data_IF_339352199793
#
_entry.id   IF_339352199793
#
_cell.length_a   1.000
_cell.length_b   1.000
_cell.length_c   1.000
_cell.angle_alpha   90.00
_cell.angle_beta   90.00
_cell.angle_gamma   90.00
#
_symmetry.space_group_name_H-M   'P 1'
#
loop_
_entity.id
_entity.type
_entity.pdbx_description
1 polymer ?
#
# COMPACT_ATOMS: atom_id res chain seq x y z
N UNK A 1 -9.21 -6.99 10.37
CA UNK A 1 -7.94 -5.73 10.71
C UNK A 1 -7.40 -6.20 11.77
N UNK A 2 -6.28 -6.39 11.95
CA UNK A 2 -5.51 -6.85 12.45
C UNK A 2 -4.21 -5.41 13.32
N UNK A 3 -3.87 -4.70 14.16
CA UNK A 3 -2.73 -3.81 14.28
C UNK A 3 -1.71 -4.85 14.95
N UNK A 4 -0.33 -4.07 13.51
CA UNK A 4 1.16 -4.82 14.41
C UNK A 4 1.62 -3.68 15.05
N UNK A 5 2.40 -3.86 16.09
CA UNK A 5 3.06 -3.70 17.03
C UNK A 5 4.32 -3.28 16.83
N UNK A 6 4.80 -2.42 15.55
CA UNK A 6 5.43 -1.61 15.01
C UNK A 6 5.13 -0.39 15.17
N UNK A 7 5.82 0.46 14.87
CA UNK A 7 5.97 2.09 14.23
C UNK A 7 6.77 2.96 13.49
N UNK A 8 6.22 3.31 12.78
CA UNK A 8 6.89 4.39 11.50
C UNK A 8 6.76 5.74 11.29
N UNK A 9 7.95 6.51 11.09
CA UNK A 9 7.96 7.92 11.50
C UNK A 9 6.94 8.36 9.94
N UNK A 10 5.67 8.83 10.05
CA UNK A 10 5.09 9.01 9.04
C UNK A 10 5.45 10.84 8.80
N UNK A 11 6.30 11.29 9.19
CA UNK A 11 6.80 12.69 8.55
C UNK A 11 7.76 11.98 7.79
N UNK A 12 8.96 11.13 8.55
CA UNK A 12 9.73 11.01 7.17
C UNK A 12 9.46 9.89 5.72
N UNK A 13 8.84 9.12 5.98
CA UNK A 13 7.53 8.59 4.96
C UNK A 13 7.04 10.07 4.07
N UNK A 14 6.11 10.29 4.43
CA UNK A 14 6.02 11.81 3.35
C UNK A 14 6.56 12.66 2.86
N UNK A 15 7.98 12.39 3.45
CA UNK A 15 9.02 13.06 2.65
C UNK A 15 9.33 12.28 1.27
N UNK A 16 9.77 10.99 2.11
CA UNK A 16 9.96 10.22 0.72
C UNK A 16 9.37 10.20 0.10
N UNK A 17 7.62 9.77 0.45
CA UNK A 17 6.89 9.96 -0.66
C UNK A 17 7.04 11.29 -1.83
N UNK A 18 6.84 12.35 -1.27
CA UNK A 18 7.11 13.66 -1.82
C UNK A 18 8.42 13.57 -3.04
N UNK A 19 9.63 12.80 -2.81
CA UNK A 19 10.44 12.58 -3.40
C UNK A 19 10.54 11.41 -4.90
N UNK A 20 9.55 10.59 -4.19
CA UNK A 20 9.50 9.55 -5.42
C UNK A 20 8.37 10.30 -6.25
N UNK A 21 7.18 11.01 -5.93
CA UNK A 21 6.54 11.85 -6.87
C UNK A 21 7.36 12.29 -8.05
N UNK A 22 8.24 13.33 -7.22
CA UNK A 22 9.14 14.05 -8.56
C UNK A 22 10.08 13.29 -9.37
N UNK A 23 10.30 12.11 -9.19
CA UNK A 23 11.13 11.17 -9.57
C UNK A 23 10.89 10.09 -10.37
N UNK A 24 10.11 9.67 -9.86
CA UNK A 24 9.22 8.20 -10.69
C UNK A 24 7.36 8.71 -10.93
N UNK A 25 7.40 9.47 -10.85
CA UNK A 25 5.63 10.24 -10.89
C UNK A 25 5.31 8.84 -10.32
N UNK A 26 3.69 8.92 -10.28
CA UNK A 26 2.65 7.82 -10.53
C UNK A 26 1.95 6.93 -11.30
N UNK A 27 1.95 6.32 -11.30
CA UNK A 27 1.76 5.17 -12.81
C UNK A 27 -0.16 5.27 -13.07
N UNK A 28 -0.64 5.34 -13.72
CA UNK A 28 -1.87 5.79 -13.80
C UNK A 28 -2.98 6.37 -13.29
N UNK A 29 -2.11 7.73 -12.48
CA UNK A 29 -1.81 8.68 -11.29
C UNK A 29 -2.91 7.51 -10.13
N UNK A 30 -2.44 6.56 -10.08
CA UNK A 30 -2.85 5.16 -8.87
C UNK A 30 -1.64 4.47 -8.23
N UNK A 31 -0.62 4.35 -8.63
CA UNK A 31 -0.06 3.81 -7.90
C UNK A 31 1.93 3.86 -7.77
N UNK A 32 2.61 3.72 -6.97
CA UNK A 32 4.16 3.76 -7.75
C UNK A 32 4.62 2.49 -7.08
N UNK A 33 5.45 1.47 -7.42
CA UNK A 33 5.56 0.04 -7.08
C UNK A 33 7.30 0.49 -5.97
N UNK A 34 7.35 0.03 -4.88
CA UNK A 34 8.53 0.00 -4.25
C UNK A 34 9.11 -0.77 -4.38
N UNK A 35 9.08 -2.06 -4.86
CA UNK A 35 9.78 -3.80 -4.81
C UNK A 35 8.97 -3.93 -6.54
N UNK A 36 10.08 -4.78 -6.86
CA UNK A 36 9.83 -5.01 -8.36
C UNK A 36 10.97 -6.43 -8.80
N UNK A 37 10.45 -7.38 -9.56
CA UNK A 37 11.84 -8.28 -9.96
C UNK A 37 13.28 -7.83 -9.96
N UNK A 38 13.56 -6.86 -10.44
CA UNK A 38 14.67 -6.57 -10.77
C UNK A 38 15.22 -4.57 -10.37
N UNK A 39 14.31 -4.62 -9.60
CA UNK A 39 14.12 -2.73 -8.69
C UNK A 39 14.33 -2.30 -10.02
N UNK A 40 13.93 -2.35 -11.62
CA UNK A 40 13.28 -1.20 -12.43
C UNK A 40 11.31 -1.08 -12.19
N UNK A 41 10.79 0.27 -12.17
CA UNK A 41 9.74 0.32 -11.44
C UNK A 41 8.67 0.33 -12.67
N UNK A 42 9.28 0.14 -13.83
CA UNK A 42 8.45 0.60 -15.15
C UNK A 42 8.03 -1.45 -15.88
N UNK A 43 8.97 -2.24 -15.24
CA UNK A 43 8.58 -3.93 -15.48
C UNK A 43 7.15 -4.00 -14.70
N UNK A 44 6.72 -3.81 -13.29
CA UNK A 44 5.64 -4.04 -12.56
C UNK A 44 4.44 -3.77 -13.47
N UNK A 45 4.50 -3.24 -14.29
CA UNK A 45 3.01 -3.22 -15.06
C UNK A 45 2.29 -3.59 -15.55
N UNK A 46 3.11 -4.96 -16.20
CA UNK A 46 3.03 -5.56 -17.07
C UNK A 46 2.42 -6.72 -16.58
N UNK A 47 2.74 -7.31 -15.45
CA UNK A 47 2.03 -8.38 -14.69
C UNK A 47 1.51 -8.96 -13.96
N UNK A 48 0.14 -9.36 -14.02
CA UNK A 48 -0.75 -9.56 -13.26
C UNK A 48 -0.35 -10.16 -11.89
N UNK A 49 -1.04 -9.74 -10.77
CA UNK A 49 -1.13 -10.35 -9.61
C UNK A 49 -1.58 -11.47 -9.12
N UNK A 50 -0.48 -12.47 -8.89
CA UNK A 50 -0.69 -14.04 -8.47
C UNK A 50 0.53 -14.13 -7.63
N UNK A 51 0.11 -15.19 -6.84
CA UNK A 51 1.16 -15.96 -5.43
C UNK A 51 2.39 -16.32 -6.30
N UNK A 52 2.72 -16.23 -7.48
CA UNK A 52 4.00 -16.71 -7.79
C UNK A 52 4.52 -15.86 -8.56
N UNK A 53 3.80 -14.35 -9.36
CA UNK A 53 4.22 -13.29 -9.19
C UNK A 53 4.62 -12.43 -8.36
N UNK A 54 3.77 -12.45 -6.91
CA UNK A 54 4.30 -11.94 -6.28
C UNK A 54 5.49 -11.74 -5.53
N UNK A 55 5.80 -13.19 -5.17
CA UNK A 55 7.15 -13.57 -4.77
C UNK A 55 8.39 -12.93 -4.99
N UNK A 56 8.30 -12.83 -6.41
CA UNK A 56 9.26 -12.47 -7.49
C UNK A 56 9.66 -10.41 -7.35
N UNK A 57 8.66 -9.77 -6.56
CA UNK A 57 8.86 -8.58 -6.60
C UNK A 57 9.44 -8.51 -5.27
N UNK A 58 10.47 -8.35 -4.88
CA UNK A 58 11.42 -8.18 -3.73
C UNK A 58 12.81 -7.41 -4.11
N UNK A 59 12.94 -6.90 -4.96
CA UNK A 59 14.04 -5.99 -5.28
C UNK A 59 13.71 -4.36 -4.88
N UNK A 60 14.35 -3.78 -3.99
CA UNK A 60 14.06 -2.46 -3.88
C UNK A 60 14.38 -1.61 -5.11
N UNK A 61 12.81 -0.61 -5.68
CA UNK A 61 13.21 0.68 -6.36
C UNK A 61 13.49 1.66 -6.01
N UNK A 62 13.77 1.73 -3.97
CA UNK A 62 14.22 2.90 -3.23
C UNK A 62 15.06 2.54 -2.59
N UNK A 63 15.80 3.46 -2.31
CA UNK A 63 17.05 3.29 -1.70
C UNK A 63 16.62 2.77 -0.13
N UNK A 64 17.54 1.52 0.11
CA UNK A 64 17.63 0.16 1.02
C UNK A 64 17.75 1.55 2.93
N UNK A 65 18.08 2.72 2.72
CA UNK A 65 17.94 3.18 3.94
C UNK A 65 16.79 4.20 4.29
N UNK A 66 15.94 4.34 3.85
CA UNK A 66 14.50 5.10 3.65
C UNK A 66 13.67 4.45 4.51
N UNK A 67 12.97 5.08 5.19
CA UNK A 67 11.91 4.92 6.00
C UNK A 67 10.75 3.54 5.76
N UNK A 68 10.41 3.84 4.52
CA UNK A 68 9.76 2.67 3.65
C UNK A 68 10.74 1.63 3.36
N UNK A 69 11.81 1.51 3.15
CA UNK A 69 12.67 0.46 3.03
C UNK A 69 12.33 -0.15 4.71
N UNK A 70 12.62 0.04 5.70
CA UNK A 70 12.43 -0.32 6.76
C UNK A 70 11.44 -1.14 7.68
N UNK A 71 10.23 -0.26 6.81
CA UNK A 71 8.87 -0.76 7.15
C UNK A 71 8.81 -2.27 6.24
N UNK A 72 9.15 -2.42 5.07
CA UNK A 72 8.98 -3.57 3.88
C UNK A 72 10.13 -4.40 4.52
N UNK A 73 11.21 -4.20 5.33
CA UNK A 73 12.31 -5.01 5.63
C UNK A 73 11.72 -5.99 7.01
N UNK A 74 11.34 -4.73 7.96
CA UNK A 74 10.49 -5.45 9.11
C UNK A 74 9.66 -6.46 9.45
N UNK A 75 8.69 -5.86 8.26
CA UNK A 75 7.71 -6.80 7.95
C UNK A 75 7.53 -7.78 6.85
N UNK A 76 8.63 -7.98 6.65
CA UNK A 76 9.55 -9.38 5.47
C UNK A 76 8.08 -8.92 4.11
N UNK A 77 7.73 -7.84 3.95
CA UNK A 77 7.21 -7.77 2.40
C UNK A 77 7.42 -8.21 1.36
N UNK A 78 6.90 -7.98 0.40
CA UNK A 78 7.21 -8.21 -0.28
C UNK A 78 5.60 -7.59 -2.05
N UNK A 79 5.96 -7.09 -3.20
CA UNK A 79 5.27 -6.60 -4.04
C UNK A 79 4.62 -5.33 -3.25
N UNK A 80 5.78 -4.52 -2.89
CA UNK A 80 5.03 -3.70 -1.91
C UNK A 80 4.77 -2.16 -2.84
N UNK A 81 3.61 -1.41 -2.81
CA UNK A 81 3.45 -0.20 -3.67
C UNK A 81 2.70 0.88 -2.67
N UNK A 82 3.15 1.86 -3.06
CA UNK A 82 2.36 3.64 -2.46
C UNK A 82 0.82 3.31 -3.67
N UNK A 83 -0.06 3.44 -2.41
CA UNK A 83 -1.50 3.41 -3.56
C UNK A 83 -2.12 4.45 -3.40
N UNK A 84 -2.61 5.26 -4.21
CA UNK A 84 -3.47 6.57 -4.30
C UNK A 84 -4.69 6.07 -4.64
N UNK A 85 -5.75 6.45 -3.63
CA UNK A 85 -6.95 6.67 -4.40
C UNK A 85 -7.60 7.97 -4.14
N UNK A 86 -8.29 8.35 -5.01
CA UNK A 86 -8.89 9.73 -5.47
C UNK A 86 -9.83 10.03 -4.43
N UNK A 87 -10.85 11.09 -4.09
CA UNK A 87 -12.15 11.27 -3.93
C UNK A 87 -13.30 10.56 -4.38
N UNK A 88 -13.98 10.08 -3.96
CA UNK A 88 -15.31 9.19 -4.89
C UNK A 88 -15.01 7.95 -5.39
N UNK A 89 -13.74 7.77 -5.03
CA UNK A 89 -12.94 5.86 -5.65
C UNK A 89 -13.20 5.11 -5.07
N UNK A 90 -13.59 4.01 -5.67
CA UNK A 90 -13.45 2.49 -4.84
C UNK A 90 -12.28 1.49 -5.50
N UNK A 91 -12.13 1.03 -5.15
CA UNK A 91 -12.25 -0.50 -5.68
C UNK A 91 -13.11 -1.41 -6.05
N UNK A 92 -13.14 -2.38 -6.85
CA UNK A 92 -14.41 -3.48 -6.84
C UNK A 92 -14.15 -4.11 -5.59
N UNK A 93 -15.00 -5.06 -5.95
CA UNK A 93 -15.55 -6.14 -4.81
C UNK A 93 -14.29 -7.68 -5.35
N UNK A 94 -13.20 -7.52 -4.53
CA UNK A 94 -12.30 -9.30 -5.13
C UNK A 94 -12.00 -9.57 -3.95
N UNK A 95 -11.35 -10.84 -3.99
CA UNK A 95 -10.57 -11.47 -2.87
C UNK A 95 -8.89 -11.50 -3.58
N UNK A 96 -8.06 -11.30 -2.50
CA UNK A 96 -6.59 -11.44 -3.00
C UNK A 96 -6.88 -13.60 -2.32
N UNK A 97 -5.41 -14.00 -2.58
CA UNK A 97 -4.87 -14.92 -2.28
C UNK A 97 -4.31 -14.92 -1.25
N UNK A 98 -3.51 -13.96 -1.17
CA UNK A 98 -2.50 -13.52 -0.08
C UNK A 98 -3.06 -12.50 1.24
N UNK A 99 -2.52 -12.57 2.13
CA UNK A 99 -3.09 -10.95 3.12
C UNK A 99 -1.83 -9.92 2.61
N UNK A 100 -2.66 -8.72 2.81
CA UNK A 100 -2.17 -7.20 2.18
C UNK A 100 -1.93 -6.88 3.92
N UNK A 101 -0.82 -6.09 4.11
CA UNK A 101 -0.75 -5.30 5.23
C UNK A 101 -0.11 -3.81 4.40
N UNK A 102 -1.44 -2.97 5.34
CA UNK A 102 -1.66 -1.27 5.22
C UNK A 102 -0.72 -0.61 5.95
N UNK A 103 0.34 0.50 5.77
CA UNK A 103 0.63 1.31 6.43
C UNK A 103 0.02 2.68 5.70
N UNK A 104 -1.37 3.39 6.57
CA UNK A 104 -1.54 4.17 5.88
C UNK A 104 -1.08 5.79 6.21
N UNK A 105 -0.69 6.58 5.46
CA UNK A 105 0.19 7.78 5.40
C UNK A 105 -0.85 9.13 5.33
N UNK A 106 -1.67 8.96 4.73
CA UNK A 106 -2.41 10.32 4.06
C UNK A 106 -3.97 9.63 4.06
N UNK A 107 -5.03 9.54 5.23
CA UNK A 107 -6.10 9.01 5.29
C UNK A 107 -6.97 10.29 6.45
N UNK A 108 -8.30 9.90 6.25
CA UNK A 108 -9.02 10.41 7.05
C UNK A 108 -10.45 9.51 7.53
N UNK A 109 -11.29 9.69 8.22
CA UNK A 109 -12.52 8.71 9.04
C UNK A 109 -13.54 8.65 7.82
N UNK A 110 -13.55 9.37 6.29
CA UNK A 110 -14.39 8.87 5.21
C UNK A 110 -13.77 8.17 4.48
N UNK A 111 -12.14 7.83 4.78
CA UNK A 111 -12.01 6.48 3.98
C UNK A 111 -11.62 4.96 4.28
N UNK A 112 -12.51 4.29 4.12
CA UNK A 112 -12.69 3.15 4.45
C UNK A 112 -12.08 1.66 3.60
N UNK A 113 -12.07 1.05 4.58
CA UNK A 113 -11.79 -0.68 3.77
C UNK A 113 -13.15 -1.22 4.67
N UNK A 114 -13.28 -1.80 3.99
CA UNK A 114 -14.41 -3.17 4.36
C UNK A 114 -14.17 -4.41 4.04
N UNK A 115 -14.05 -4.90 5.33
CA UNK A 115 -13.64 -7.16 4.90
C UNK A 115 -14.80 -7.30 5.71
N UNK A 116 -15.03 -8.39 5.35
CA UNK A 116 -16.04 -9.46 6.02
C UNK A 116 -17.15 -8.61 6.40
N UNK A 117 -17.87 -8.09 5.82
CA UNK A 117 -19.28 -6.93 6.12
C UNK A 117 -18.39 -6.13 6.65
N UNK A 118 -17.31 -5.99 7.29
CA UNK A 118 -17.02 -4.45 9.03
C UNK A 118 -16.28 -3.50 7.68
N UNK A 119 -17.24 -2.43 8.33
CA UNK A 119 -16.57 -1.29 7.48
C UNK A 119 -15.51 -0.75 8.53
N UNK A 120 -14.36 -0.47 7.72
CA UNK A 120 -13.38 -0.05 9.03
C UNK A 120 -12.24 1.26 8.59
N UNK A 121 -11.71 1.74 9.16
CA UNK A 121 -10.60 2.93 9.29
C UNK A 121 -9.56 2.40 9.91
N UNK A 122 -8.07 2.31 8.79
CA UNK A 122 -7.00 2.03 8.78
C UNK A 122 -6.33 3.93 9.12
N UNK A 123 -6.66 4.03 10.15
CA UNK A 123 -5.82 5.28 10.68
C UNK A 123 -4.23 5.50 10.40
N UNK A 124 -3.56 6.66 10.17
CA UNK A 124 -2.29 7.24 9.95
C UNK A 124 -1.24 7.68 11.49
N UNK A 125 -1.10 6.60 12.10
CA UNK A 125 -0.92 6.73 13.61
C UNK A 125 0.66 6.02 13.26
N UNK A 126 1.17 5.38 12.50
CA UNK A 126 2.67 5.06 12.16
C UNK A 126 2.80 3.46 12.27
N UNK A 127 1.59 3.08 12.78
CA UNK A 127 1.15 1.30 13.18
C UNK A 127 0.85 0.79 11.56
N UNK A 128 1.58 -0.21 10.93
CA UNK A 128 1.01 -1.18 10.41
C UNK A 128 -0.10 -1.87 10.40
N UNK A 129 -1.45 -2.31 9.80
CA UNK A 129 -2.72 -3.24 9.87
C UNK A 129 -2.58 -3.97 8.85
N UNK A 130 -3.07 -5.28 9.42
CA UNK A 130 -3.13 -6.76 8.22
C UNK A 130 -4.73 -6.56 8.12
N UNK A 131 -4.80 -5.83 6.94
CA UNK A 131 -6.30 -6.47 6.12
C UNK A 131 -6.33 -7.95 6.03
N UNK A 132 -7.80 -8.52 6.17
CA UNK A 132 -7.89 -10.20 5.38
C UNK A 132 -8.11 -9.94 4.30
N UNK A 133 -7.84 -10.33 3.24
CA UNK A 133 -7.93 -9.62 1.73
C UNK A 133 -8.06 -11.15 1.73
N UNK A 134 -8.47 -12.32 1.77
CA UNK A 134 -8.77 -13.62 1.67
C UNK A 134 -10.05 -13.74 1.91
N UNK A 135 -11.06 -12.87 2.48
CA UNK A 135 -12.87 -12.44 2.27
C UNK A 135 -12.81 -11.64 1.47
N UNK A 136 -13.91 -11.34 0.56
CA UNK A 136 -14.59 -10.28 -0.19
C UNK A 136 -13.97 -9.11 0.33
N UNK A 137 -13.62 -8.18 0.29
CA UNK A 137 -13.27 -6.62 0.27
C UNK A 137 -13.21 -5.84 -0.68
N UNK A 138 -13.35 -4.28 -0.21
CA UNK A 138 -13.10 -3.00 -0.81
C UNK A 138 -12.34 -2.09 0.02
N UNK A 139 -11.80 -1.09 -0.80
CA UNK A 139 -11.60 0.35 -0.13
C UNK A 139 -12.02 1.29 -0.91
N UNK A 140 -12.52 2.65 0.21
CA UNK A 140 -13.18 3.75 -0.53
C UNK A 140 -12.99 5.16 -0.13
N UNK A 141 -12.74 6.04 -1.05
CA UNK A 141 -12.33 7.51 -0.55
C UNK A 141 -14.16 8.15 -0.74
N UNK A 142 -14.49 8.46 0.29
CA UNK A 142 -15.50 8.96 0.08
C UNK A 142 -15.55 10.35 0.67
N UNK A 143 -14.60 10.92 0.06
CA UNK A 143 -14.62 12.35 0.35
C UNK A 143 -15.07 13.01 -0.58
N UNK A 144 -15.84 14.27 -0.83
CA UNK A 144 -16.79 14.58 -1.42
C UNK A 144 -15.97 15.72 -2.48
N UNK A 145 -14.48 16.14 -1.88
CA UNK A 145 -13.52 17.49 -2.77
C UNK A 145 -12.03 16.61 -2.47
N UNK A 146 -11.30 16.66 -3.40
CA UNK A 146 -9.92 16.82 -3.79
C UNK A 146 -9.85 16.43 -2.46
N UNK A 147 -9.27 15.03 -2.12
CA UNK A 147 -8.72 14.75 -0.75
C UNK A 147 -8.20 12.97 -1.20
N UNK A 148 -7.08 13.08 -1.49
CA UNK A 148 -6.09 11.60 -2.18
C UNK A 148 -6.05 10.88 -0.99
N UNK A 149 -6.20 9.56 -0.85
CA UNK A 149 -5.75 8.69 0.14
C UNK A 149 -4.39 8.04 -0.17
N UNK A 150 -3.49 8.24 0.68
CA UNK A 150 -2.16 7.54 0.44
C UNK A 150 -1.72 6.09 1.51
N UNK A 151 -1.80 5.25 1.07
CA UNK A 151 -1.32 3.66 1.51
C UNK A 151 -0.50 3.44 1.05
N UNK A 152 0.36 2.96 1.33
CA UNK A 152 1.84 1.57 1.68
C UNK A 152 1.17 0.35 1.83
N UNK A 153 0.97 -0.70 0.49
CA UNK A 153 0.55 -1.61 0.93
C UNK A 153 1.62 -2.85 -0.18
N UNK A 154 2.05 -3.67 1.21
CA UNK A 154 2.82 -5.10 0.93
C UNK A 154 1.83 -6.19 0.75
N UNK A 155 2.15 -6.97 -0.12
CA UNK A 155 1.81 -8.35 0.34
C UNK A 155 2.58 -9.62 1.56
N UNK A 156 2.05 -9.91 2.25
CA UNK A 156 2.24 -10.73 3.38
C UNK A 156 2.82 -11.93 3.25
N UNK A 157 4.22 -12.83 3.46
CA UNK A 157 4.64 -14.12 3.13
C UNK A 157 3.71 -15.14 3.80
N UNK A 158 2.86 -16.10 2.96
CA UNK A 158 2.53 -17.81 3.65
C UNK A 158 3.63 -18.13 4.13
#
# INVERSE_FOLDING_TARGET
>A
MEKVDLQYDLVKIKLEIKELEDTLGWLNEKHMYLQTPDGNPYVAQLQRSSPENNKRYTEFVIDPSTEIAKFITENNLYRTRILKLKSGQCYSWHRDKELRMHLAVITNKKCFVIENEKMQHVPDNGHPYIVNTHDKHTAMNCNPIDFDRIHIVGTIPE
#
